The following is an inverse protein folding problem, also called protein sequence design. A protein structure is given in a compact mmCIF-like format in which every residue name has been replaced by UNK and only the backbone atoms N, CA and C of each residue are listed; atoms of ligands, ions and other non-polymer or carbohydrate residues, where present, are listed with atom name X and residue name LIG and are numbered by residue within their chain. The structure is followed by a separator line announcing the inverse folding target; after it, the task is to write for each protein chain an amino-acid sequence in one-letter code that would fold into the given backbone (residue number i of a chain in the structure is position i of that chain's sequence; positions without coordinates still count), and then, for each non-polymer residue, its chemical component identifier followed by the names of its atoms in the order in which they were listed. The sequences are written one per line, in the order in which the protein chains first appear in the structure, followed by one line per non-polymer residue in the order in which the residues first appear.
data_IF_002934346469
#
_entry.id   IF_002934346469
#
_cell.length_a   1.000
_cell.length_b   1.000
_cell.length_c   1.000
_cell.angle_alpha   90.00
_cell.angle_beta   90.00
_cell.angle_gamma   90.00
#
_symmetry.space_group_name_H-M   'P 1'
#
loop_
_entity.id
_entity.type
_entity.pdbx_description
1 polymer ?
#
# COMPACT_ATOMS: atom_id res chain seq x y z
N UNK A 1 16.45 -4.58 9.84
CA UNK A 1 15.15 -3.99 10.11
C UNK A 1 13.93 -4.86 10.80
N UNK A 2 13.10 -4.78 11.95
CA UNK A 2 12.00 -5.51 12.20
C UNK A 2 10.87 -5.24 11.17
N UNK A 3 10.13 -6.09 10.85
CA UNK A 3 8.62 -5.76 9.87
C UNK A 3 8.16 -4.95 10.54
N UNK A 4 7.89 -4.80 12.16
CA UNK A 4 6.89 -3.33 12.44
C UNK A 4 7.75 -2.05 12.21
N UNK A 5 9.16 -2.12 12.55
CA UNK A 5 9.74 -0.58 12.10
C UNK A 5 9.75 -0.78 10.68
N UNK A 6 9.99 -1.19 9.84
CA UNK A 6 9.36 -1.48 7.99
C UNK A 6 8.38 -0.82 8.03
N UNK A 7 7.24 -1.20 8.14
CA UNK A 7 5.71 -1.02 7.87
C UNK A 7 5.71 0.27 8.54
N UNK A 8 6.01 0.73 9.70
CA UNK A 8 6.33 2.02 10.49
C UNK A 8 5.99 3.31 9.51
N UNK A 9 7.38 3.08 9.02
CA UNK A 9 8.41 3.72 7.83
C UNK A 9 7.47 4.20 6.61
N UNK A 10 6.96 3.03 5.88
CA UNK A 10 5.83 3.06 5.12
C UNK A 10 4.10 4.06 5.60
N UNK A 11 4.13 3.72 6.21
CA UNK A 11 2.94 4.06 7.26
C UNK A 11 3.52 5.52 7.49
N UNK A 12 4.66 5.92 7.70
CA UNK A 12 4.67 7.17 8.05
C UNK A 12 4.76 8.54 6.97
N UNK A 13 5.32 7.86 5.71
CA UNK A 13 5.31 7.85 4.27
C UNK A 13 4.17 8.17 4.19
N UNK A 14 3.05 7.27 4.13
CA UNK A 14 1.69 7.39 3.80
C UNK A 14 1.15 8.12 4.26
N UNK A 15 0.84 8.49 5.45
CA UNK A 15 0.10 9.52 6.10
C UNK A 15 1.18 11.27 5.62
N UNK A 16 1.80 10.91 5.65
CA UNK A 16 2.29 12.42 5.03
C UNK A 16 1.93 12.97 3.66
N UNK A 17 1.60 12.08 2.86
CA UNK A 17 1.12 11.81 1.43
C UNK A 17 -0.56 12.20 1.70
N UNK A 18 -1.42 11.27 2.49
CA UNK A 18 -3.00 11.82 3.01
C UNK A 18 -2.67 12.92 3.47
N UNK A 19 -2.51 13.56 4.16
CA UNK A 19 -2.07 15.16 4.77
C UNK A 19 -2.41 15.78 3.88
N UNK A 20 -1.00 16.03 2.84
CA UNK A 20 -1.22 17.21 1.51
C UNK A 20 -2.16 16.62 0.91
N UNK A 21 -2.67 15.19 0.45
CA UNK A 21 -4.06 15.23 -0.32
C UNK A 21 -5.02 15.63 0.27
N UNK A 22 -5.50 15.56 1.43
CA UNK A 22 -6.70 16.08 2.29
C UNK A 22 -7.06 17.41 2.47
N UNK A 23 -6.14 18.28 2.02
CA UNK A 23 -5.92 19.88 1.92
C UNK A 23 -5.55 19.88 0.28
N UNK A 24 -6.18 19.29 -0.21
CA UNK A 24 -5.64 20.04 -2.17
C UNK A 24 -7.09 20.14 -2.70
N UNK A 25 -6.80 20.99 -3.57
CA UNK A 25 -8.39 22.03 -3.87
C UNK A 25 -8.78 21.40 -4.98
N UNK A 26 -9.92 21.00 -4.79
CA UNK A 26 -10.67 20.53 -5.76
C UNK A 26 -11.25 21.34 -6.90
N UNK A 27 -12.17 20.72 -7.99
CA UNK A 27 -11.97 21.10 -9.19
C UNK A 27 -10.94 21.54 -9.82
N UNK A 28 -10.96 22.43 -10.83
CA UNK A 28 -9.31 23.22 -12.08
C UNK A 28 -8.75 23.63 -11.10
N UNK A 29 -8.45 23.79 -9.53
CA UNK A 29 -7.09 24.26 -8.77
C UNK A 29 -6.82 23.06 -9.13
N UNK A 30 -6.97 21.95 -8.52
CA UNK A 30 -6.40 20.25 -8.67
C UNK A 30 -5.52 20.58 -9.79
N UNK A 31 -5.89 20.44 -11.11
CA UNK A 31 -4.77 20.54 -12.24
C UNK A 31 -3.69 21.56 -12.26
N UNK A 32 -3.59 22.27 -11.43
CA UNK A 32 -3.07 23.12 -11.20
C UNK A 32 -1.83 23.10 -9.95
N UNK A 33 -1.58 22.14 -9.41
CA UNK A 33 -0.98 22.07 -8.11
C UNK A 33 -0.33 20.91 -7.80
N UNK A 34 -0.22 20.43 -9.01
CA UNK A 34 0.82 18.60 -8.66
C UNK A 34 0.19 18.03 -7.95
N UNK A 35 -1.29 17.88 -7.81
CA UNK A 35 -1.93 16.97 -7.38
C UNK A 35 -2.11 15.41 -7.87
N UNK A 36 -2.14 15.67 -9.74
CA UNK A 36 -1.53 14.49 -10.22
C UNK A 36 -0.47 13.62 -9.58
N UNK A 37 0.95 13.90 -9.80
CA UNK A 37 1.81 13.93 -9.37
C UNK A 37 1.57 13.32 -7.74
N UNK A 38 1.06 14.01 -7.16
CA UNK A 38 1.25 13.32 -5.47
C UNK A 38 0.06 11.94 -5.47
N UNK A 39 -0.99 12.07 -6.10
CA UNK A 39 -1.79 11.23 -5.72
C UNK A 39 -1.12 10.00 -6.57
N UNK A 40 -0.39 9.75 -8.06
CA UNK A 40 0.49 9.06 -8.87
C UNK A 40 1.25 7.93 -7.78
N UNK A 41 1.76 9.33 -6.98
CA UNK A 41 3.04 8.78 -5.61
C UNK A 41 2.81 7.83 -4.91
N UNK A 42 1.11 8.49 -4.05
CA UNK A 42 0.38 7.52 -3.56
C UNK A 42 -0.12 6.36 -3.66
N UNK A 43 -0.35 6.19 -5.51
CA UNK A 43 -0.97 5.02 -5.98
C UNK A 43 0.09 4.00 -5.88
N UNK A 44 1.55 4.17 -6.19
CA UNK A 44 2.45 3.23 -6.63
C UNK A 44 3.36 2.75 -4.69
N UNK A 45 2.94 4.08 -4.06
CA UNK A 45 3.16 3.63 -2.34
C UNK A 45 2.19 2.55 -1.46
N UNK A 46 1.19 2.69 -2.31
CA UNK A 46 0.09 1.89 -1.62
C UNK A 46 -0.45 0.53 -2.41
N UNK A 47 0.51 0.48 -3.41
CA UNK A 47 0.31 -0.79 -4.23
C UNK A 47 1.58 -1.56 -3.84
N UNK A 48 2.53 -1.01 -3.85
CA UNK A 48 3.84 -2.24 -3.44
C UNK A 48 3.63 -2.23 -1.51
N UNK A 49 3.10 -1.51 -0.62
CA UNK A 49 3.04 -2.21 0.61
C UNK A 49 1.72 -3.13 0.59
N UNK A 50 0.60 -2.77 0.25
CA UNK A 50 -0.51 -3.58 0.53
C UNK A 50 -0.01 -5.33 -0.04
N UNK A 51 0.63 -5.21 -1.35
CA UNK A 51 1.25 -6.49 -2.10
C UNK A 51 2.17 -7.08 -1.51
N UNK A 52 3.17 -6.38 -0.62
CA UNK A 52 3.41 -7.40 0.45
C UNK A 52 2.98 -7.72 1.75
N UNK A 53 2.24 -6.96 2.05
CA UNK A 53 1.16 -7.26 3.09
C UNK A 53 0.56 -8.89 2.85
N UNK A 54 0.14 -8.84 1.78
CA UNK A 54 -0.41 -9.68 1.49
C UNK A 54 0.00 -10.60 1.47
N UNK A 55 1.39 -10.71 0.79
CA UNK A 55 2.27 -12.27 0.26
C UNK A 55 2.70 -12.71 1.82
N UNK A 56 3.74 -11.44 2.86
CA UNK A 56 3.89 -12.03 4.08
C UNK A 56 4.04 -11.58 5.18
N UNK A 57 2.92 -10.36 5.81
CA UNK A 57 2.55 -9.99 6.73
C UNK A 57 1.25 -10.68 7.32
N UNK A 58 0.20 -10.55 6.26
CA UNK A 58 -0.84 -11.52 6.85
C UNK A 58 -0.67 -12.82 6.96
N UNK A 59 -0.24 -13.44 6.01
CA UNK A 59 0.28 -15.12 6.66
C UNK A 59 0.89 -15.00 7.73
N UNK A 60 1.67 -14.10 7.50
CA UNK A 60 2.01 -14.49 9.43
C UNK A 60 1.28 -13.88 10.67
N UNK A 61 0.57 -13.12 10.20
CA UNK A 61 -0.33 -12.84 11.48
C UNK A 61 -1.17 -14.26 11.88
N UNK A 62 -2.12 -14.68 10.47
CA UNK A 62 -2.74 -16.22 10.47
C UNK A 62 -2.04 -16.89 11.13
N UNK A 63 -0.44 -17.40 11.13
CA UNK A 63 0.49 -18.30 11.55
C UNK A 63 0.67 -18.03 12.59
N UNK A 64 0.50 -16.67 13.13
CA UNK A 64 1.12 -16.49 14.67
C UNK A 64 0.31 -16.20 15.84
N UNK A 65 -0.79 -16.49 15.22
CA UNK A 65 -2.09 -15.13 16.07
C UNK A 65 -3.53 -16.13 16.50
N UNK A 66 -3.83 -16.74 17.65
CA UNK A 66 -5.18 -17.87 17.70
C UNK A 66 -6.50 -17.20 17.22
N UNK A 67 -6.53 -15.54 16.95
CA UNK A 67 -7.47 -14.61 16.01
C UNK A 67 -6.71 -14.43 14.87
N UNK A 68 -5.94 -14.87 14.32
CA UNK A 68 -5.14 -14.39 13.23
C UNK A 68 -6.10 -14.53 11.81
N UNK A 69 -6.85 -15.51 11.98
CA UNK A 69 -7.69 -15.46 10.43
C UNK A 69 -8.49 -14.30 10.46
N UNK A 70 -9.10 -14.33 11.50
CA UNK A 70 -10.38 -13.07 11.62
C UNK A 70 -9.52 -11.90 11.41
N UNK A 71 -8.47 -11.47 12.17
CA UNK A 71 -7.49 -10.09 11.42
C UNK A 71 -7.14 -9.70 10.39
N UNK A 72 -6.54 -10.87 9.86
CA UNK A 72 -6.35 -10.63 8.34
C UNK A 72 -7.52 -10.70 7.50
N UNK A 73 -8.77 -12.03 7.58
CA UNK A 73 -9.95 -11.57 6.90
C UNK A 73 -9.70 -9.50 6.42
N UNK A 74 -10.36 -9.10 8.19
CA UNK A 74 -10.61 -7.96 8.08
C UNK A 74 -9.90 -7.20 7.15
N UNK A 75 -8.50 -6.95 7.40
CA UNK A 75 -7.83 -5.82 6.75
C UNK A 75 -7.45 -6.44 5.23
N UNK A 76 -7.57 -7.40 4.96
CA UNK A 76 -7.33 -8.07 2.87
C UNK A 76 -8.79 -7.41 3.00
N UNK A 77 -10.24 -7.13 3.76
CA UNK A 77 -10.96 -6.76 3.27
C UNK A 77 -11.08 -4.90 3.38
N UNK A 78 -10.39 -4.47 3.69
CA UNK A 78 -9.98 -3.00 3.81
C UNK A 78 -9.19 -2.93 2.60
N UNK A 79 -8.17 -3.45 2.18
CA UNK A 79 -7.16 -3.24 1.62
C UNK A 79 -7.95 -3.57 0.11
N UNK A 80 -9.04 -4.70 -0.10
CA UNK A 80 -9.74 -4.80 -1.51
C UNK A 80 -10.29 -3.81 -1.82
N UNK A 81 -11.09 -2.29 -1.11
CA UNK A 81 -11.92 -1.34 -1.14
C UNK A 81 -10.52 -0.58 -1.47
N UNK A 82 -9.82 -0.50 -1.28
CA UNK A 82 -8.37 0.60 -1.10
C UNK A 82 -8.03 0.32 -2.68
N UNK A 83 -7.76 -0.82 -2.93
CA UNK A 83 -7.52 -0.45 -4.15
C UNK A 83 -7.99 -0.61 -5.56
N UNK A 84 -9.63 -0.43 -4.88
CA UNK A 84 -10.87 -0.16 -6.36
C UNK A 84 -10.59 1.36 -6.09
N UNK A 85 -10.61 2.13 -4.87
CA UNK A 85 -9.95 3.54 -5.25
C UNK A 85 -8.97 4.42 -5.60
N UNK A 86 -7.86 3.14 -5.34
CA UNK A 86 -6.90 3.76 -6.23
C UNK A 86 -6.95 3.39 -7.42
N UNK A 87 -7.40 1.98 -7.70
CA UNK A 87 -7.72 1.87 -9.39
C UNK A 87 -8.64 3.23 -10.50
N UNK A 88 -9.50 3.44 -9.18
CA UNK A 88 -10.65 4.73 -10.06
C UNK A 88 -9.48 6.28 -10.02
N UNK A 89 -8.41 6.03 -9.26
CA UNK A 89 -7.89 7.57 -9.26
C UNK A 89 -6.55 6.97 -10.56
N UNK A 90 -5.81 5.90 -10.22
CA UNK A 90 -4.81 5.22 -11.39
C UNK A 90 -6.07 5.80 -13.10
N UNK A 91 -7.48 5.55 -13.35
CA UNK A 91 -8.07 5.26 -14.79
C UNK A 91 -8.09 7.10 -14.77
N UNK A 92 -8.60 7.70 -13.84
CA UNK A 92 -9.48 8.60 -13.49
C UNK A 92 -8.24 10.55 -13.81
N UNK A 93 -8.60 11.39 -14.19
CA UNK A 93 -8.04 12.56 -13.78
C UNK A 93 -8.09 13.82 -12.81
N UNK A 94 -7.16 14.70 -11.89
CA UNK A 94 -7.72 15.90 -11.49
C UNK A 94 -8.83 16.70 -12.13
N UNK A 95 -10.05 16.40 -11.54
CA UNK A 95 -11.16 17.91 -12.13
C UNK A 95 -12.28 17.10 -12.12
N UNK A 96 -11.90 15.98 -12.28
CA UNK A 96 -13.22 14.66 -12.50
C UNK A 96 -13.73 14.70 -11.14
N UNK A 97 -15.11 14.33 -10.99
CA UNK A 97 -15.73 14.48 -9.90
C UNK A 97 -15.48 13.01 -9.32
N UNK A 98 -15.42 12.14 -10.10
CA UNK A 98 -15.33 10.28 -9.52
C UNK A 98 -13.84 10.14 -9.01
N UNK A 99 -12.72 11.40 -10.04
CA UNK A 99 -11.47 11.25 -8.93
C UNK A 99 -11.30 11.64 -7.82
N UNK A 100 -12.11 12.81 -7.66
CA UNK A 100 -12.15 14.08 -6.30
C UNK A 100 -12.60 12.89 -4.98
N UNK A 101 -13.72 12.61 -5.44
CA UNK A 101 -14.65 11.54 -4.74
C UNK A 101 -13.85 10.23 -4.34
N UNK A 102 -13.46 9.34 -5.16
CA UNK A 102 -12.29 8.64 -4.76
C UNK A 102 -11.37 8.97 -4.28
N UNK A 103 -10.36 10.02 -4.03
CA UNK A 103 -9.45 10.67 -3.23
C UNK A 103 -9.53 10.83 -1.67
N UNK A 104 -10.77 11.47 -1.69
CA UNK A 104 -11.45 11.91 -0.31
C UNK A 104 -11.77 10.30 0.29
N UNK A 105 -12.59 10.15 -0.24
CA UNK A 105 -12.60 8.35 0.26
C UNK A 105 -11.81 7.45 0.58
N UNK A 106 -10.66 7.80 -0.06
CA UNK A 106 -9.02 6.50 0.19
C UNK A 106 -8.51 7.36 0.99
N UNK A 107 -8.62 8.54 1.39
CA UNK A 107 -8.01 9.46 2.62
C UNK A 107 -8.76 8.97 3.91
N UNK A 108 -9.76 8.52 3.60
CA UNK A 108 -10.46 7.88 5.14
C UNK A 108 -9.94 6.60 5.18
N UNK A 109 -10.24 5.89 4.02
CA UNK A 109 -10.08 4.34 4.50
C UNK A 109 -8.67 4.06 4.21
N UNK A 110 -7.65 4.85 4.20
CA UNK A 110 -6.07 4.21 4.35
C UNK A 110 -5.77 4.83 5.88
N UNK A 111 -6.25 5.52 6.46
CA UNK A 111 -5.94 6.21 7.60
C UNK A 111 -6.79 5.33 8.86
N UNK A 112 -7.99 4.94 8.85
CA UNK A 112 -8.30 3.70 9.11
C UNK A 112 -7.98 2.18 9.10
N UNK A 113 -7.51 1.97 7.83
CA UNK A 113 -6.48 0.55 7.92
C UNK A 113 -5.44 0.76 8.29
N UNK A 114 -4.02 1.54 8.57
CA UNK A 114 -3.40 2.19 9.28
C UNK A 114 -3.47 2.22 10.89
N UNK A 115 -4.40 2.57 11.14
CA UNK A 115 -5.14 2.16 12.44
C UNK A 115 -5.54 1.24 12.89
N UNK A 116 -5.99 0.52 11.99
CA UNK A 116 -6.17 -1.12 12.53
C UNK A 116 -5.36 -1.63 12.98
N UNK A 117 -4.30 -1.64 11.66
CA UNK A 117 -3.27 -2.35 11.77
C UNK A 117 -2.26 -2.11 12.96
N UNK A 118 -1.73 -0.86 13.21
CA UNK A 118 -0.79 -0.45 14.48
C UNK A 118 -1.89 -0.69 15.85
N UNK A 119 -2.68 -0.46 16.41
CA UNK A 119 -3.87 -0.51 17.55
C UNK A 119 -4.26 -1.43 17.74
N UNK A 120 -4.11 -2.57 16.42
CA UNK A 120 -5.31 -3.37 16.84
C UNK A 120 -4.23 -4.93 16.71
N UNK A 121 -3.73 -4.82 15.79
CA UNK A 121 -2.45 -6.55 15.01
C UNK A 121 -1.47 -6.34 15.36
N UNK A 122 -0.34 -4.89 15.57
CA UNK A 122 0.92 -5.27 15.36
C UNK A 122 0.95 -5.80 17.38
N UNK A 123 0.35 -4.67 17.94
CA UNK A 123 0.65 -5.21 19.66
C UNK A 123 0.52 -6.90 19.82
N UNK A 124 -0.33 -7.29 19.20
CA UNK A 124 -0.61 -9.08 19.23
C UNK A 124 0.46 -9.49 19.00
N UNK A 125 0.61 -8.96 17.52
CA UNK A 125 2.06 -9.30 16.62
C UNK A 125 3.14 -9.66 17.15
N UNK A 126 3.65 -8.05 18.22
CA UNK A 126 4.82 -8.23 18.77
C UNK A 126 4.68 -9.20 20.18
N UNK A 127 3.65 -9.49 20.67
CA UNK A 127 3.53 -10.52 21.82
C UNK A 127 3.81 -11.59 21.11
N UNK A 128 3.26 -11.98 20.16
CA UNK A 128 3.36 -13.41 19.58
C UNK A 128 4.86 -14.03 19.14
N UNK A 129 5.53 -12.84 18.24
CA UNK A 129 6.73 -13.20 17.45
C UNK A 129 7.69 -12.71 18.46
N UNK A 130 9.12 -13.75 18.06
CA UNK A 130 10.40 -12.97 18.92
C UNK A 130 11.05 -12.10 17.99
N UNK A 131 12.10 -11.30 18.32
CA UNK A 131 12.80 -10.49 17.60
C UNK A 131 13.05 -11.01 16.29
N UNK A 132 14.52 -12.05 16.21
CA UNK A 132 14.52 -12.71 15.53
C UNK A 132 13.73 -13.47 14.12
N UNK A 133 12.28 -13.59 14.99
CA UNK A 133 11.08 -13.98 13.54
C UNK A 133 10.36 -12.37 12.96
N UNK A 134 10.57 -11.38 13.55
CA UNK A 134 10.03 -10.09 13.28
C UNK A 134 11.24 -9.27 12.25
N UNK A 135 12.55 -9.95 12.64
CA UNK A 135 13.72 -9.47 11.78
C UNK A 135 13.88 -10.20 10.29
N UNK A 136 13.18 -11.07 10.77
CA UNK A 136 12.97 -12.60 9.53
C UNK A 136 12.02 -11.99 8.63
N UNK A 137 10.84 -11.60 9.01
CA UNK A 137 9.71 -11.27 8.27
C UNK A 137 9.91 -9.74 7.71
N UNK A 138 10.84 -8.72 8.54
CA UNK A 138 10.89 -7.36 8.06
C UNK A 138 11.86 -7.50 6.59
N UNK A 139 13.21 -8.44 6.38
CA UNK A 139 13.74 -8.92 5.12
C UNK A 139 12.81 -9.44 4.35
N UNK A 140 11.96 -10.01 4.70
CA UNK A 140 11.21 -10.53 3.41
C UNK A 140 10.36 -9.37 2.82
N UNK A 141 10.00 -8.66 3.82
CA UNK A 141 8.91 -7.32 3.55
C UNK A 141 10.14 -6.48 2.45
N UNK A 142 10.97 -6.32 2.86
CA UNK A 142 12.31 -5.42 1.82
C UNK A 142 12.47 -5.78 0.76
N UNK A 143 12.84 -7.29 0.77
CA UNK A 143 13.42 -8.22 -0.31
C UNK A 143 12.10 -7.65 -0.99
N UNK A 144 10.79 -8.14 -1.00
CA UNK A 144 9.32 -7.95 -1.73
C UNK A 144 9.26 -7.04 -2.60
N UNK A 145 9.30 -5.78 -1.72
CA UNK A 145 8.83 -4.61 -2.20
C UNK A 145 9.80 -3.85 -3.05
N UNK A 146 11.10 -4.16 -3.38
CA UNK A 146 11.66 -3.84 -4.77
C UNK A 146 11.14 -4.17 -5.93
N UNK A 147 10.64 -5.30 -6.18
CA UNK A 147 9.74 -5.85 -6.78
C UNK A 147 8.30 -6.13 -7.20
N UNK A 148 7.45 -5.47 -6.12
CA UNK A 148 6.49 -4.98 -6.19
C UNK A 148 5.59 -4.34 -7.23
N UNK A 149 4.55 -4.20 -7.57
CA UNK A 149 3.87 -3.99 -8.53
C UNK A 149 3.52 -2.82 -8.17
N UNK A 150 3.63 -1.06 -8.96
CA UNK A 150 3.37 -0.34 -8.86
C UNK A 150 2.18 0.48 -9.55
N UNK A 151 1.27 -0.36 -9.42
CA UNK A 151 -0.20 -0.29 -9.69
C UNK A 151 -0.86 -1.05 -8.98
N UNK A 152 -2.29 -0.39 -8.47
CA UNK A 152 -3.30 -1.49 -7.76
C UNK A 152 -3.69 -2.83 -8.65
N UNK A 153 -4.17 -3.84 -8.28
CA UNK A 153 -4.57 -5.08 -8.71
C UNK A 153 -5.47 -5.46 -8.01
N UNK A 154 -6.96 -4.62 -8.11
CA UNK A 154 -7.94 -4.89 -7.59
C UNK A 154 -8.77 -6.15 -7.97
N UNK A 155 -8.41 -7.15 -9.14
CA UNK A 155 -8.97 -8.21 -10.15
C UNK A 155 -8.43 -9.31 -9.22
N UNK A 156 -6.69 -9.47 -8.97
CA UNK A 156 -5.66 -10.02 -8.15
C UNK A 156 -5.97 -10.87 -6.76
N UNK A 157 -6.75 -11.76 -6.53
CA UNK A 157 -6.91 -12.25 -5.35
C UNK A 157 -5.50 -12.23 -4.33
N UNK A 158 -6.14 -11.69 -2.96
CA UNK A 158 -5.05 -11.32 -2.08
C UNK A 158 -4.47 -12.55 -1.27
N UNK A 159 -4.65 -13.46 -2.02
CA UNK A 159 -3.79 -15.29 -1.87
C UNK A 159 -2.12 -14.69 -2.26
N UNK A 160 -1.15 -15.55 -1.12
CA UNK A 160 -0.12 -15.59 -1.53
C UNK A 160 0.56 -16.47 -2.53
N UNK A 161 -0.14 -17.24 -2.87
CA UNK A 161 0.05 -18.21 -3.85
C UNK A 161 -0.06 -18.12 -5.31
N UNK A 162 -1.30 -17.36 -5.70
CA UNK A 162 -1.41 -16.69 -6.92
C UNK A 162 -0.38 -15.45 -7.06
N UNK A 163 -0.08 -14.98 -6.13
CA UNK A 163 0.33 -13.55 -6.27
C UNK A 163 2.37 -14.01 -6.47
N UNK A 164 2.37 -14.88 -5.45
CA UNK A 164 4.06 -15.57 -6.26
C UNK A 164 4.47 -15.78 -7.11
N UNK A 165 3.11 -16.45 -8.00
CA UNK A 165 3.10 -16.90 -9.41
C UNK A 165 2.74 -15.75 -10.50
N UNK A 166 1.87 -14.68 -10.21
CA UNK A 166 1.28 -14.20 -11.14
C UNK A 166 1.46 -12.59 -10.96
N UNK A 167 2.03 -12.11 -9.47
CA UNK A 167 3.00 -10.81 -9.51
C UNK A 167 4.22 -10.16 -9.86
N UNK A 168 5.07 -11.59 -10.24
CA UNK A 168 6.19 -11.05 -10.94
C UNK A 168 5.88 -10.92 -12.10
N UNK A 169 5.06 -11.29 -12.97
CA UNK A 169 4.81 -11.65 -14.61
C UNK A 169 4.39 -9.94 -14.28
N UNK A 170 3.00 -9.85 -13.45
CA UNK A 170 2.62 -8.29 -13.72
C UNK A 170 2.96 -7.41 -13.40
N UNK A 171 4.32 -7.19 -12.06
CA UNK A 171 4.90 -6.06 -11.73
C UNK A 171 6.33 -6.06 -13.12
N UNK A 172 7.02 -6.87 -13.30
CA UNK A 172 7.67 -6.56 -14.93
C UNK A 172 6.80 -5.96 -15.90
N UNK A 173 5.82 -6.18 -16.00
CA UNK A 173 4.96 -5.18 -16.87
C UNK A 173 4.75 -3.98 -16.46
N UNK A 174 4.67 -3.48 -15.51
CA UNK A 174 4.42 -2.46 -14.53
C UNK A 174 5.52 -1.69 -14.38
N UNK A 175 6.39 -1.67 -13.91
CA UNK A 175 7.45 -1.06 -14.31
C UNK A 175 8.37 -0.97 -15.68
N UNK A 176 8.04 -1.93 -16.21
CA UNK A 176 8.11 -1.57 -17.91
C UNK A 176 7.48 -0.41 -18.31
N UNK A 177 6.17 -0.54 -17.90
CA UNK A 177 5.72 0.59 -18.04
C UNK A 177 5.94 2.08 -17.58
N UNK A 178 6.42 1.97 -16.54
CA UNK A 178 6.55 3.10 -15.86
C UNK A 178 8.05 3.63 -16.77
N UNK A 179 8.78 3.32 -16.98
CA UNK A 179 10.42 3.40 -17.77
C UNK A 179 9.72 4.32 -19.21
N UNK A 180 8.60 3.53 -19.76
CA UNK A 180 8.02 3.86 -20.97
C UNK A 180 7.37 5.38 -20.88
N UNK A 181 6.89 5.27 -19.95
CA UNK A 181 5.55 6.22 -19.52
C UNK A 181 6.63 7.54 -19.17
N UNK A 182 7.78 7.33 -18.65
CA UNK A 182 8.37 8.40 -17.49
C UNK A 182 7.96 8.09 -16.18
N UNK A 183 7.12 7.34 -16.03
CA UNK A 183 6.33 7.70 -14.28
C UNK A 183 7.21 6.87 -13.53
N UNK A 184 8.40 6.46 -13.73
CA UNK A 184 9.93 5.75 -12.54
C UNK A 184 10.15 6.77 -11.88
N UNK A 185 9.98 8.18 -12.76
CA UNK A 185 11.11 9.61 -12.04
C UNK A 185 9.67 9.68 -10.92
N UNK A 186 8.79 9.59 -10.54
CA UNK A 186 7.75 9.69 -9.72
C UNK A 186 7.30 8.38 -8.55
N UNK A 187 8.28 7.40 -8.79
CA UNK A 187 8.35 6.81 -7.80
C UNK A 187 8.82 7.61 -6.37
N UNK A 188 7.94 7.55 -5.21
CA UNK A 188 8.49 8.08 -4.01
C UNK A 188 9.66 7.39 -3.54
N UNK A 189 10.90 8.54 -3.13
CA UNK A 189 11.65 7.58 -2.30
C UNK A 189 11.40 6.69 -1.23
N UNK A 190 12.38 5.50 -1.24
CA UNK A 190 12.24 3.98 -0.32
C UNK A 190 12.01 5.04 0.70
N UNK A 191 11.19 4.15 2.26
CA UNK A 191 10.96 5.37 2.86
C UNK A 191 12.54 5.12 4.12
N UNK A 192 12.70 3.55 4.01
CA UNK A 192 13.83 3.38 5.08
C UNK A 192 15.29 3.01 3.62
N UNK A 193 15.29 3.98 2.73
CA UNK A 193 16.85 4.28 2.60
C UNK A 193 17.10 5.72 3.31
N UNK A 194 17.95 5.68 3.87
CA UNK A 194 18.41 6.88 5.09
C UNK A 194 20.14 7.55 4.15
#
# INVERSE_FOLDING_TARGET
MDALTFLREDHESVLGMLEVLDGAPAGSGGQLSGLETMVTNLVIAESQHEAIEEQFFWPAVRDALDEGDELADLALQQEQEGKKLLQRLEDGKPGEPDYHEALQEFVTVGREHIMYEQNVVWPKLRTALGHEELENLGQKLETAKKVAPTRPHPDTPPNSMVQKTMGTGTAIIDHAKDVISGRAEQNPPDPQVR
#
